data_IF_129554507528
#
_entry.id   IF_129554507528
#
_cell.length_a   1.000
_cell.length_b   1.000
_cell.length_c   1.000
_cell.angle_alpha   90.00
_cell.angle_beta   90.00
_cell.angle_gamma   90.00
#
_symmetry.space_group_name_H-M   'P 1'
#
loop_
_entity.id
_entity.type
_entity.pdbx_description
1 polymer ?
#
# COMPACT_ATOMS: atom_id res chain seq x y z
N UNK A 1 -3.07 36.58 17.97
CA UNK A 1 -3.32 34.84 18.73
C UNK A 1 -2.28 34.15 17.69
N UNK A 2 -2.60 32.95 18.37
CA UNK A 2 -1.45 31.90 17.50
C UNK A 2 -2.45 31.42 15.97
N UNK A 3 -3.75 31.81 15.70
CA UNK A 3 -4.04 31.55 14.55
C UNK A 3 -3.12 32.62 13.44
N UNK A 4 -3.24 33.96 14.17
CA UNK A 4 -2.69 34.89 13.20
C UNK A 4 -0.99 34.65 12.47
N UNK A 5 -0.45 34.16 13.87
CA UNK A 5 0.77 33.69 13.40
C UNK A 5 0.99 32.33 12.28
N UNK A 6 0.07 31.36 12.50
CA UNK A 6 0.06 30.62 11.50
C UNK A 6 -0.41 31.01 10.29
N UNK A 7 -1.51 32.12 9.84
CA UNK A 7 -1.69 32.77 8.81
C UNK A 7 -0.39 33.35 7.71
N UNK A 8 -0.09 33.82 8.96
CA UNK A 8 1.72 35.08 8.66
C UNK A 8 2.47 33.83 8.03
N UNK A 9 3.10 32.41 8.92
CA UNK A 9 3.92 32.23 8.07
C UNK A 9 3.13 30.90 7.05
N UNK A 10 1.97 30.77 6.82
CA UNK A 10 1.51 29.93 5.56
C UNK A 10 1.50 31.26 4.15
N UNK A 11 1.41 32.45 4.60
CA UNK A 11 1.24 33.46 3.37
C UNK A 11 3.04 33.77 3.33
N UNK A 12 3.50 33.45 4.19
CA UNK A 12 5.35 33.81 3.79
C UNK A 12 5.89 32.40 3.22
N UNK A 13 5.37 31.21 3.45
CA UNK A 13 5.51 29.74 3.02
C UNK A 13 4.95 29.93 0.92
N UNK A 14 4.37 30.68 1.64
CA UNK A 14 3.64 30.87 -0.36
C UNK A 14 4.35 32.29 -1.08
N UNK A 15 4.76 33.31 -0.63
CA UNK A 15 5.41 34.08 -1.35
C UNK A 15 6.92 34.39 -0.94
N UNK A 16 7.05 33.90 -0.85
CA UNK A 16 8.73 32.56 -0.61
C UNK A 16 9.51 33.57 -1.77
N UNK A 17 8.77 33.16 -2.62
CA UNK A 17 9.32 32.77 -4.43
C UNK A 17 9.08 34.70 -4.92
N UNK A 18 8.36 34.98 -4.47
CA UNK A 18 7.63 36.50 -5.31
C UNK A 18 7.80 37.61 -4.38
N UNK A 19 8.27 38.00 -3.03
CA UNK A 19 8.56 38.90 -2.33
C UNK A 19 9.53 40.69 -3.54
N UNK A 20 9.96 39.60 -4.74
CA UNK A 20 11.28 40.79 -5.38
C UNK A 20 9.54 41.03 -6.32
N UNK A 21 8.73 41.14 -6.49
CA UNK A 21 7.25 41.76 -7.06
C UNK A 21 6.69 42.63 -6.79
N UNK A 22 7.16 42.12 -5.08
CA UNK A 22 6.07 43.03 -4.16
C UNK A 22 6.94 43.74 -3.60
N UNK A 23 7.68 44.72 -4.40
CA UNK A 23 8.18 45.64 -4.02
C UNK A 23 6.99 46.91 -3.28
N UNK A 24 7.13 46.53 -2.35
CA UNK A 24 6.68 47.60 -0.75
C UNK A 24 7.69 48.09 -0.81
N UNK A 25 7.87 49.49 -1.22
CA UNK A 25 9.08 50.59 -0.83
C UNK A 25 8.74 51.11 0.47
N UNK A 26 9.53 50.30 0.83
CA UNK A 26 9.90 50.55 2.81
C UNK A 26 10.94 51.09 2.43
N UNK A 27 11.06 52.56 3.68
CA UNK A 27 12.12 52.96 3.17
C UNK A 27 13.08 52.71 4.27
N UNK A 28 14.40 52.44 3.79
CA UNK A 28 15.76 52.25 4.50
C UNK A 28 15.68 52.36 5.87
N UNK A 29 16.52 51.87 7.01
CA UNK A 29 16.48 52.04 8.28
C UNK A 29 17.22 53.38 7.93
N UNK A 30 18.03 53.61 7.38
CA UNK A 30 18.58 55.34 6.87
C UNK A 30 17.98 56.52 7.11
N UNK A 31 16.86 56.48 6.57
CA UNK A 31 15.77 57.70 6.19
C UNK A 31 15.10 57.77 8.02
N UNK A 32 15.13 57.26 8.72
CA UNK A 32 14.48 57.29 10.22
C UNK A 32 15.55 57.93 11.39
N UNK A 33 16.76 57.94 10.86
CA UNK A 33 17.49 58.55 11.66
C UNK A 33 18.65 59.38 10.52
N UNK A 34 18.62 61.18 11.05
CA UNK A 34 19.30 61.66 10.56
C UNK A 34 20.61 61.87 11.26
N UNK A 35 21.36 61.16 9.96
CA UNK A 35 23.39 61.59 10.66
C UNK A 35 23.38 62.46 10.99
N UNK A 36 24.14 63.11 12.20
CA UNK A 36 24.51 64.42 12.03
C UNK A 36 25.52 65.14 11.12
N UNK A 37 25.30 66.35 10.91
CA UNK A 37 26.06 66.65 9.41
C UNK A 37 27.46 66.98 10.81
N UNK A 38 29.23 66.26 10.00
CA UNK A 38 29.77 66.92 9.87
C UNK A 38 30.70 67.14 8.79
N UNK A 39 31.34 67.90 8.49
CA UNK A 39 31.64 68.14 7.22
C UNK A 39 33.44 67.76 6.85
N UNK A 40 33.48 67.23 5.65
CA UNK A 40 35.27 66.75 5.11
C UNK A 40 35.28 65.25 4.96
N UNK A 41 35.19 65.09 2.85
CA UNK A 41 36.18 64.37 2.82
C UNK A 41 35.58 64.22 1.62
N UNK A 42 36.40 64.80 0.32
CA UNK A 42 36.41 64.67 -1.21
C UNK A 42 36.12 63.02 -1.75
N UNK A 43 35.40 63.08 -3.19
CA UNK A 43 35.10 61.68 -3.30
C UNK A 43 36.02 60.96 -3.95
N UNK A 44 35.78 59.89 -4.74
CA UNK A 44 36.29 59.21 -6.15
C UNK A 44 35.39 58.47 -6.52
N UNK A 45 33.73 58.58 -7.52
CA UNK A 45 33.44 57.50 -8.46
C UNK A 45 34.18 56.46 -8.50
N UNK A 46 33.47 55.43 -8.20
CA UNK A 46 34.25 53.67 -8.38
C UNK A 46 33.21 53.08 -8.51
N UNK A 47 32.25 53.42 -10.20
CA UNK A 47 31.10 52.37 -10.71
C UNK A 47 31.61 51.12 -10.94
N UNK A 48 31.13 49.87 -10.25
CA UNK A 48 31.41 48.56 -10.13
C UNK A 48 29.85 48.22 -9.73
N UNK A 49 29.22 47.86 -11.47
CA UNK A 49 28.20 47.35 -11.61
C UNK A 49 28.42 45.72 -10.94
N UNK A 50 28.47 45.71 -9.99
CA UNK A 50 27.52 44.21 -9.80
C UNK A 50 26.23 43.75 -9.26
N UNK A 51 25.23 43.71 -10.11
CA UNK A 51 23.81 43.47 -9.90
C UNK A 51 24.29 41.83 -9.04
N UNK A 52 24.01 42.17 -7.62
CA UNK A 52 24.42 41.56 -6.60
C UNK A 52 22.38 41.35 -6.72
N UNK A 53 21.73 40.35 -6.92
CA UNK A 53 19.71 39.82 -6.73
C UNK A 53 20.31 39.51 -5.58
N UNK A 54 20.44 40.65 -4.17
CA UNK A 54 19.79 39.86 -2.81
C UNK A 54 18.54 39.53 -2.95
N UNK A 55 18.34 38.14 -3.52
CA UNK A 55 16.89 37.60 -3.17
C UNK A 55 16.44 37.79 -1.88
N UNK A 56 15.26 38.82 -2.30
CA UNK A 56 14.50 39.72 -1.21
C UNK A 56 13.61 38.17 -1.09
N UNK A 57 13.93 37.16 0.03
CA UNK A 57 12.92 36.45 0.92
C UNK A 57 12.78 36.60 2.02
N UNK A 58 12.15 35.79 2.99
CA UNK A 58 11.59 35.89 4.10
C UNK A 58 12.49 35.36 5.56
N UNK A 59 13.17 36.36 6.07
CA UNK A 59 14.13 36.54 6.86
C UNK A 59 13.79 35.98 7.95
N UNK A 60 12.96 34.25 8.23
CA UNK A 60 12.69 33.72 9.50
C UNK A 60 13.06 34.11 11.26
N UNK A 61 14.46 34.32 11.44
CA UNK A 61 15.09 34.77 12.51
C UNK A 61 14.59 36.22 12.61
N UNK A 62 14.38 37.18 11.79
CA UNK A 62 13.41 38.56 12.19
C UNK A 62 12.10 38.21 12.57
N UNK A 63 11.61 37.77 12.01
CA UNK A 63 10.11 36.87 12.22
C UNK A 63 9.95 36.64 13.65
N UNK A 64 10.80 35.80 14.45
CA UNK A 64 10.51 35.20 15.59
C UNK A 64 10.85 35.93 15.98
N UNK A 65 12.19 37.01 16.26
CA UNK A 65 12.34 38.32 17.21
C UNK A 65 11.48 38.60 17.23
N UNK A 66 10.75 39.48 16.06
CA UNK A 66 9.74 40.35 16.08
C UNK A 66 8.77 39.52 16.90
N UNK A 67 8.26 38.33 17.30
CA UNK A 67 7.19 37.89 17.76
C UNK A 67 7.59 37.95 19.33
N UNK A 68 8.40 37.24 19.43
CA UNK A 68 8.84 37.63 20.75
C UNK A 68 8.97 38.89 21.82
N UNK A 69 9.14 39.50 20.92
CA UNK A 69 8.79 41.12 21.25
C UNK A 69 7.50 41.35 21.40
N UNK A 70 6.99 41.22 20.53
CA UNK A 70 5.07 41.82 20.55
C UNK A 70 4.36 40.99 21.19
N UNK A 71 4.94 39.37 21.20
CA UNK A 71 3.85 38.47 22.03
C UNK A 71 4.63 37.32 22.66
N UNK A 72 5.07 38.04 24.07
CA UNK A 72 6.03 37.14 24.28
C UNK A 72 5.39 35.35 25.37
N UNK A 73 4.35 35.72 25.32
CA UNK A 73 3.93 34.58 26.03
C UNK A 73 3.20 33.10 24.93
N UNK A 74 3.49 33.58 23.49
CA UNK A 74 3.12 33.22 22.48
C UNK A 74 3.63 31.49 22.46
N UNK A 75 2.59 30.64 22.58
CA UNK A 75 2.65 29.17 22.61
C UNK A 75 2.78 28.41 21.09
N UNK A 76 4.07 27.76 21.05
CA UNK A 76 4.17 27.66 19.38
C UNK A 76 3.94 26.39 18.90
N UNK A 77 3.28 25.50 20.05
CA UNK A 77 2.25 24.28 19.95
C UNK A 77 0.85 24.65 19.29
N UNK A 78 0.49 25.77 20.29
CA UNK A 78 -0.78 26.08 19.01
C UNK A 78 -0.77 26.66 18.08
N UNK A 79 0.52 27.57 17.67
CA UNK A 79 0.48 28.11 16.46
C UNK A 79 1.12 26.62 15.02
N UNK A 80 1.29 25.81 15.69
CA UNK A 80 1.63 24.34 14.79
C UNK A 80 0.01 23.34 14.80
N UNK A 81 -0.60 23.91 15.75
CA UNK A 81 -1.90 23.39 15.47
C UNK A 81 -2.85 24.35 14.63
N UNK A 82 -2.57 25.32 14.60
CA UNK A 82 -3.41 26.39 13.71
C UNK A 82 -2.95 26.52 12.47
N UNK A 83 -1.89 25.93 12.31
CA UNK A 83 -1.46 25.70 10.85
C UNK A 83 -2.33 25.03 9.64
N UNK A 84 -3.45 24.22 10.71
CA UNK A 84 -4.83 23.79 10.03
C UNK A 84 -5.79 24.59 10.10
N UNK A 85 -5.69 25.54 8.98
CA UNK A 85 -6.57 26.44 8.19
C UNK A 85 -6.80 26.47 7.02
N UNK A 86 -7.56 26.59 5.97
CA UNK A 86 -8.32 26.97 4.79
C UNK A 86 -6.81 27.24 3.62
N UNK A 87 -6.63 28.35 4.25
CA UNK A 87 -5.50 28.54 3.05
C UNK A 87 -3.42 28.28 3.52
N UNK A 88 -3.40 27.38 3.99
CA UNK A 88 -2.03 26.64 4.44
C UNK A 88 -2.16 25.93 2.87
N UNK A 89 -1.14 25.60 2.70
CA UNK A 89 -0.47 24.80 1.39
C UNK A 89 0.94 25.21 1.67
N UNK A 90 1.73 24.01 1.22
CA UNK A 90 3.05 24.08 0.72
C UNK A 90 3.18 23.79 -0.60
N UNK A 91 3.52 24.68 -1.42
CA UNK A 91 3.91 24.01 -2.73
C UNK A 91 5.42 23.45 -3.24
N UNK A 92 6.86 23.47 -2.28
CA UNK A 92 7.71 23.50 -2.85
C UNK A 92 9.02 23.40 -1.97
N UNK A 93 10.08 23.22 -2.10
CA UNK A 93 11.21 22.91 -0.91
C UNK A 93 11.48 24.05 -0.25
N UNK A 94 11.87 25.18 -1.15
CA UNK A 94 12.01 26.00 -0.30
C UNK A 94 10.95 26.73 1.00
N UNK A 95 9.62 26.57 0.46
CA UNK A 95 8.26 26.22 1.33
C UNK A 95 8.06 25.61 2.61
N UNK A 96 8.85 24.89 2.32
CA UNK A 96 9.02 23.33 3.73
C UNK A 96 10.49 23.88 4.80
N UNK A 97 11.29 24.83 3.77
CA UNK A 97 12.41 25.12 4.44
C UNK A 97 12.34 26.19 5.45
N UNK A 98 11.23 27.20 5.07
CA UNK A 98 11.05 28.00 5.64
C UNK A 98 10.19 27.78 6.75
N UNK A 99 9.24 27.09 6.52
CA UNK A 99 8.29 26.78 7.71
C UNK A 99 9.17 26.03 8.69
N UNK A 100 9.94 25.16 8.29
CA UNK A 100 10.78 24.59 9.36
C UNK A 100 11.50 25.33 10.34
N UNK A 101 12.11 26.12 9.42
CA UNK A 101 13.35 26.91 10.32
C UNK A 101 12.59 28.03 10.93
N UNK A 102 11.45 28.34 10.90
CA UNK A 102 10.33 29.24 11.35
C UNK A 102 9.92 28.57 13.07
N UNK A 103 9.51 27.47 13.12
CA UNK A 103 8.91 26.61 13.82
C UNK A 103 10.23 26.33 14.43
N UNK A 104 11.17 25.70 14.17
CA UNK A 104 12.14 25.35 14.99
C UNK A 104 12.60 26.30 15.69
N UNK A 105 13.17 27.75 15.35
CA UNK A 105 13.60 28.92 16.14
C UNK A 105 12.70 29.19 17.27
N UNK A 106 11.07 29.02 16.60
CA UNK A 106 10.17 29.44 17.58
C UNK A 106 10.47 28.43 18.80
N UNK A 107 10.03 26.82 18.46
CA UNK A 107 10.35 26.39 19.78
C UNK A 107 11.38 26.48 20.91
N UNK A 108 12.30 26.77 20.12
CA UNK A 108 14.00 26.82 20.68
C UNK A 108 13.49 27.80 21.78
N UNK A 109 13.13 29.42 21.41
CA UNK A 109 12.82 30.50 21.93
C UNK A 109 11.73 30.40 23.24
N UNK A 110 11.26 29.46 23.01
CA UNK A 110 9.98 28.83 24.18
C UNK A 110 10.26 27.87 24.70
N UNK A 111 11.58 27.23 24.92
CA UNK A 111 12.76 26.63 25.92
C UNK A 111 11.51 24.95 25.96
N UNK A 112 10.77 24.78 24.92
CA UNK A 112 10.00 23.43 24.21
C UNK A 112 11.14 22.53 23.68
N UNK A 113 12.21 22.64 23.52
CA UNK A 113 13.05 21.42 23.13
C UNK A 113 13.53 22.12 21.68
N UNK A 114 13.66 21.46 20.79
CA UNK A 114 14.86 21.63 19.58
C UNK A 114 13.72 20.78 18.51
N UNK A 115 13.39 20.37 18.40
CA UNK A 115 12.45 19.29 17.48
C UNK A 115 11.16 19.99 17.00
N UNK A 116 10.79 19.75 15.69
CA UNK A 116 9.17 20.22 14.86
C UNK A 116 8.51 19.34 15.86
N UNK A 117 7.33 19.86 16.11
CA UNK A 117 6.36 19.14 16.71
C UNK A 117 5.32 18.20 15.82
N UNK A 118 5.56 17.23 15.69
CA UNK A 118 5.13 16.59 14.69
C UNK A 118 3.74 15.61 14.63
N UNK A 119 3.42 15.63 16.14
CA UNK A 119 2.64 15.52 16.73
C UNK A 119 1.37 16.15 16.03
N UNK A 120 1.37 17.21 15.92
CA UNK A 120 0.35 18.42 15.08
C UNK A 120 0.13 18.03 13.40
N UNK A 121 1.38 17.82 12.82
CA UNK A 121 0.60 17.18 11.52
C UNK A 121 -0.02 15.74 11.67
N UNK A 122 0.17 14.80 12.82
CA UNK A 122 -0.27 13.59 12.59
C UNK A 122 -1.52 13.89 12.92
N UNK A 123 -2.44 15.23 13.71
CA UNK A 123 -3.82 15.44 13.90
C UNK A 123 -4.80 15.52 12.66
N UNK A 124 -5.99 15.25 13.05
CA UNK A 124 -7.16 14.85 11.53
C UNK A 124 -7.57 16.41 11.15
N UNK A 125 -6.55 16.85 10.49
CA UNK A 125 -6.80 18.68 9.42
C UNK A 125 -8.10 18.33 9.13
N UNK A 126 -8.76 19.99 9.57
CA UNK A 126 -9.29 20.02 8.71
C UNK A 126 -9.33 20.43 7.03
N UNK A 127 -8.19 21.15 6.85
CA UNK A 127 -7.89 21.34 5.61
C UNK A 127 -6.60 19.98 5.41
N UNK A 128 -7.14 19.13 4.36
CA UNK A 128 -6.93 18.07 3.98
C UNK A 128 -5.53 17.99 3.17
N UNK A 129 -5.56 19.01 2.51
CA UNK A 129 -5.06 19.18 1.13
C UNK A 129 -3.53 19.63 1.89
N UNK A 130 -3.99 20.97 2.80
CA UNK A 130 -2.85 21.30 3.06
C UNK A 130 -1.83 20.48 3.91
N UNK A 131 -2.61 19.68 4.89
CA UNK A 131 -1.75 18.50 5.62
C UNK A 131 -0.96 17.75 4.91
N UNK A 132 -1.89 16.90 3.42
CA UNK A 132 -0.76 16.32 2.48
C UNK A 132 0.01 17.02 1.83
N UNK A 133 -0.06 18.45 1.23
CA UNK A 133 1.23 18.61 0.75
C UNK A 133 2.23 18.89 1.87
N UNK A 134 1.93 19.46 2.97
CA UNK A 134 3.19 19.23 4.16
C UNK A 134 3.73 17.65 4.53
N UNK A 135 2.62 16.77 4.42
CA UNK A 135 3.65 15.13 4.30
C UNK A 135 4.26 15.06 3.44
N UNK A 136 3.72 15.46 2.03
CA UNK A 136 4.57 15.08 1.28
C UNK A 136 5.74 15.63 0.64
N UNK A 137 5.78 16.85 1.40
CA UNK A 137 7.22 17.62 1.15
C UNK A 137 8.05 17.11 1.95
N UNK A 138 7.35 16.54 3.07
CA UNK A 138 8.58 16.28 4.19
C UNK A 138 9.39 15.16 3.70
N UNK A 139 8.07 13.85 3.30
CA UNK A 139 8.58 13.04 2.50
C UNK A 139 9.05 12.66 1.33
N UNK A 140 9.56 13.59 0.85
CA UNK A 140 10.51 14.08 -0.81
C UNK A 140 11.89 15.27 -0.34
N UNK A 141 12.08 15.43 0.94
CA UNK A 141 13.19 16.16 1.53
C UNK A 141 13.49 15.88 2.98
N UNK A 142 13.67 14.40 2.99
CA UNK A 142 14.59 13.77 4.49
C UNK A 142 15.56 14.30 4.76
N UNK A 143 16.05 15.23 4.60
CA UNK A 143 17.48 16.04 4.90
C UNK A 143 16.98 17.29 5.66
N UNK A 144 15.79 17.58 4.98
CA UNK A 144 15.16 18.87 6.02
C UNK A 144 14.80 18.33 7.39
N UNK A 145 13.53 17.39 7.04
CA UNK A 145 13.13 16.75 8.14
C UNK A 145 12.37 15.01 7.95
N UNK A 146 12.83 14.14 8.74
CA UNK A 146 12.47 12.82 8.61
C UNK A 146 11.43 12.41 9.59
N UNK A 147 10.55 11.86 9.08
CA UNK A 147 9.30 10.98 10.58
C UNK A 147 10.02 9.93 10.90
N UNK A 148 11.36 9.91 10.68
CA UNK A 148 12.31 8.78 11.35
C UNK A 148 12.91 9.53 12.46
N UNK A 149 13.15 10.65 12.31
CA UNK A 149 13.49 11.58 13.33
C UNK A 149 13.43 11.30 14.81
N UNK A 150 11.58 11.16 14.53
CA UNK A 150 10.64 10.79 16.02
C UNK A 150 9.63 9.97 15.66
N UNK A 151 9.30 8.91 16.28
CA UNK A 151 8.72 7.76 15.99
C UNK A 151 8.03 7.81 17.52
N UNK A 152 6.57 8.25 17.70
CA UNK A 152 6.21 8.18 18.96
C UNK A 152 5.11 6.72 18.95
N UNK A 153 5.06 6.01 17.78
CA UNK A 153 4.47 4.65 17.96
C UNK A 153 5.03 3.96 17.01
N UNK A 154 5.79 3.08 17.45
CA UNK A 154 6.70 2.25 16.16
C UNK A 154 5.64 1.06 16.04
N UNK A 155 6.05 0.82 14.27
CA UNK A 155 5.34 -0.61 13.95
C UNK A 155 6.06 -2.06 15.03
N UNK A 156 5.91 -2.85 15.80
CA UNK A 156 6.07 -4.10 16.21
C UNK A 156 6.37 -4.81 15.39
N UNK A 157 7.79 -4.88 14.86
CA UNK A 157 8.35 -6.09 13.88
C UNK A 157 9.07 -7.49 14.34
N UNK A 158 8.38 -7.21 16.02
CA UNK A 158 9.40 -8.59 16.58
C UNK A 158 8.80 -9.59 16.14
N UNK A 159 7.81 -10.04 15.08
CA UNK A 159 7.50 -11.52 14.30
C UNK A 159 8.11 -11.40 13.68
N UNK A 160 8.36 -10.60 12.58
CA UNK A 160 9.05 -10.87 11.59
C UNK A 160 10.31 -12.22 11.62
N UNK A 161 10.88 -12.93 10.78
CA UNK A 161 12.07 -13.96 10.87
C UNK A 161 13.21 -13.10 10.48
N UNK A 162 13.08 -12.31 9.42
CA UNK A 162 13.88 -11.56 8.87
C UNK A 162 13.65 -9.87 9.18
N UNK A 163 14.60 -9.01 9.94
CA UNK A 163 14.34 -7.73 10.45
C UNK A 163 14.54 -7.16 9.22
N UNK A 164 13.26 -5.55 9.25
CA UNK A 164 13.50 -4.92 8.15
C UNK A 164 14.79 -3.70 8.36
N UNK A 165 15.27 -3.29 7.27
CA UNK A 165 16.70 -2.38 7.75
C UNK A 165 16.38 -1.21 7.54
N UNK A 166 16.09 -0.81 8.74
CA UNK A 166 15.46 -0.04 9.58
C UNK A 166 17.17 1.43 9.75
N UNK A 167 18.02 1.05 9.22
CA UNK A 167 19.20 2.18 8.85
C UNK A 167 18.74 3.24 7.53
N UNK A 168 18.03 2.72 7.02
CA UNK A 168 17.79 3.76 6.36
C UNK A 168 16.64 4.72 6.18
N UNK A 169 16.58 6.00 6.41
CA UNK A 169 15.93 6.72 6.96
C UNK A 169 14.42 7.11 6.21
N UNK A 170 14.41 6.82 4.83
CA UNK A 170 13.25 6.24 4.09
C UNK A 170 12.34 5.02 4.59
N UNK A 171 12.73 3.99 5.27
CA UNK A 171 12.41 2.68 4.98
C UNK A 171 11.95 3.27 6.88
N UNK A 172 12.51 3.80 7.06
CA UNK A 172 12.18 4.35 9.15
C UNK A 172 11.13 4.95 9.31
N UNK A 173 11.04 6.11 8.76
CA UNK A 173 9.52 7.09 8.31
C UNK A 173 8.51 6.16 8.34
N UNK A 174 8.50 5.05 7.64
CA UNK A 174 7.06 3.95 7.65
C UNK A 174 7.24 3.08 8.54
N UNK A 175 8.26 3.26 9.96
CA UNK A 175 7.50 2.60 11.06
C UNK A 175 6.84 3.41 12.04
N UNK A 176 6.72 4.67 11.57
CA UNK A 176 6.08 5.67 12.09
C UNK A 176 4.16 4.96 11.98
N UNK A 177 3.52 4.23 12.55
CA UNK A 177 1.57 3.86 12.68
C UNK A 177 1.38 5.38 13.03
N UNK A 178 1.68 6.22 13.30
CA UNK A 178 0.87 7.79 12.74
C UNK A 178 0.81 8.57 11.22
N UNK A 179 1.72 7.65 11.07
CA UNK A 179 1.98 8.45 9.15
C UNK A 179 1.61 7.19 8.73
N UNK A 180 0.91 6.35 8.75
CA UNK A 180 0.26 5.28 8.21
C UNK A 180 -1.30 5.77 8.14
N UNK A 181 -1.27 6.15 9.59
CA UNK A 181 -2.70 6.30 9.81
C UNK A 181 -3.09 7.56 9.56
N UNK A 182 -2.62 8.74 9.50
CA UNK A 182 -2.87 10.09 8.63
C UNK A 182 -2.98 10.25 7.45
N UNK A 183 -2.18 9.25 6.50
CA UNK A 183 -2.36 8.85 5.48
C UNK A 183 -3.24 8.32 4.47
N UNK A 184 -3.89 7.48 5.78
CA UNK A 184 -5.58 6.59 5.42
C UNK A 184 -6.61 7.75 5.71
N UNK A 185 -6.05 8.41 6.74
CA UNK A 185 -7.58 9.26 6.92
C UNK A 185 -7.92 10.35 5.47
N UNK A 186 -6.17 10.78 5.05
CA UNK A 186 -6.06 11.97 3.72
C UNK A 186 -6.72 11.01 2.70
N UNK A 187 -6.91 9.87 2.15
CA UNK A 187 -7.31 8.99 1.59
C UNK A 187 -8.47 9.14 1.46
N UNK A 188 -9.55 8.61 2.43
CA UNK A 188 -10.41 8.43 2.91
C UNK A 188 -11.33 10.56 2.76
N UNK A 189 -10.72 10.94 2.91
CA UNK A 189 -10.96 12.39 2.88
C UNK A 189 -10.61 13.42 1.51
N UNK A 190 -10.71 12.49 0.37
CA UNK A 190 -10.84 12.97 -1.21
C UNK A 190 -9.58 13.42 -1.75
N UNK A 191 -8.37 12.47 -0.81
CA UNK A 191 -6.92 12.98 -1.63
C UNK A 191 -6.66 11.41 -2.18
N UNK A 192 -7.32 10.44 -2.16
CA UNK A 192 -6.97 8.53 -2.50
C UNK A 192 -6.05 8.55 -3.80
N UNK A 193 -6.04 9.12 -4.38
CA UNK A 193 -4.95 8.81 -5.54
C UNK A 193 -3.74 9.12 -5.61
N UNK A 194 -3.68 10.50 -4.83
CA UNK A 194 -2.31 11.16 -4.17
C UNK A 194 -1.76 10.31 -3.01
N UNK A 195 -2.35 9.66 -2.58
CA UNK A 195 -2.18 8.67 -1.08
C UNK A 195 -1.50 7.99 -1.41
N UNK A 196 -2.54 6.83 -2.47
CA UNK A 196 -2.07 5.74 -3.07
C UNK A 196 -0.23 5.80 -3.98
N UNK A 197 -0.39 6.79 -4.25
CA UNK A 197 1.02 7.41 -5.02
C UNK A 197 2.07 7.15 -4.11
N UNK A 198 1.76 7.88 -3.06
CA UNK A 198 2.72 8.22 -2.14
C UNK A 198 2.98 6.86 -1.36
N UNK A 199 1.84 5.62 -0.90
CA UNK A 199 2.16 4.19 -0.77
C UNK A 199 2.73 3.34 -1.41
N UNK A 200 3.18 3.66 -2.62
CA UNK A 200 3.66 2.76 -3.88
C UNK A 200 5.56 2.95 -3.33
N UNK A 201 6.25 3.73 -2.40
CA UNK A 201 7.19 3.98 -1.91
C UNK A 201 7.31 2.50 -1.12
N UNK A 202 6.85 2.65 -0.05
CA UNK A 202 6.93 1.61 0.92
C UNK A 202 6.45 0.10 0.48
N UNK A 203 5.13 -0.28 -0.50
CA UNK A 203 4.75 -1.50 -1.14
C UNK A 203 6.32 -1.93 -1.56
N UNK A 204 7.29 -0.82 -2.28
CA UNK A 204 7.92 -1.45 -2.93
C UNK A 204 9.62 -1.90 -1.98
N UNK A 205 9.71 -0.69 -1.36
CA UNK A 205 10.91 -0.74 -0.57
C UNK A 205 10.60 -1.55 1.07
N UNK A 206 9.47 -1.79 1.87
CA UNK A 206 9.13 -2.13 3.10
C UNK A 206 8.09 -2.84 3.31
N UNK A 207 7.46 -3.19 2.12
CA UNK A 207 6.33 -4.05 2.26
C UNK A 207 5.86 -4.63 3.88
N UNK A 208 6.74 -5.32 4.06
CA UNK A 208 6.24 -6.13 5.20
C UNK A 208 6.43 -5.32 6.65
N UNK A 209 7.12 -4.16 6.64
CA UNK A 209 6.56 -3.33 7.61
C UNK A 209 5.08 -2.58 7.42
N UNK A 210 4.84 -2.22 6.19
CA UNK A 210 3.65 -1.22 5.60
C UNK A 210 2.23 -2.37 6.12
N UNK A 211 2.56 -4.17 5.95
CA UNK A 211 1.75 -4.82 6.28
C UNK A 211 1.54 -4.59 7.42
N UNK A 212 2.54 -4.57 8.61
CA UNK A 212 2.37 -4.75 9.99
C UNK A 212 2.34 -3.43 10.37
N UNK A 213 1.75 -2.75 9.51
CA UNK A 213 1.24 -1.32 10.20
C UNK A 213 0.28 -1.26 9.82
N UNK A 214 -0.39 -1.68 8.95
CA UNK A 214 -1.62 -2.01 8.30
C UNK A 214 -2.36 -2.80 9.38
N UNK A 215 -1.88 -3.41 10.15
CA UNK A 215 -2.65 -4.52 10.99
C UNK A 215 -2.24 -4.48 12.50
N UNK A 216 -1.97 -3.03 13.18
CA UNK A 216 -1.59 -2.33 13.95
C UNK A 216 -2.74 -1.04 14.71
N UNK A 217 -2.85 -0.67 12.99
CA UNK A 217 -3.98 0.53 12.86
C UNK A 217 -5.26 0.68 13.70
N UNK A 218 -5.46 0.76 14.74
CA UNK A 218 -6.93 0.61 15.07
C UNK A 218 -8.33 0.41 14.19
N UNK A 219 -8.97 -0.31 14.07
CA UNK A 219 -10.30 0.13 13.65
C UNK A 219 -10.90 1.15 12.87
N UNK A 220 -11.58 1.04 12.21
CA UNK A 220 -11.86 -0.13 11.11
C UNK A 220 -11.29 -0.05 10.39
N UNK A 221 -11.67 -1.22 9.03
CA UNK A 221 -10.65 -1.41 7.79
C UNK A 221 -11.67 -0.71 6.77
N UNK A 222 -11.03 0.81 6.49
CA UNK A 222 -11.51 1.36 5.40
C UNK A 222 -11.18 0.95 4.16
N UNK A 223 -11.62 1.18 3.09
CA UNK A 223 -11.90 1.07 1.44
C UNK A 223 -10.43 1.29 1.05
N UNK A 224 -9.50 2.44 1.72
CA UNK A 224 -8.15 2.43 1.32
C UNK A 224 -6.76 1.50 1.67
N UNK A 225 -7.59 1.13 3.25
CA UNK A 225 -6.87 0.06 4.00
C UNK A 225 -6.62 -1.59 3.23
N UNK A 226 -8.02 -1.90 2.76
CA UNK A 226 -8.60 -3.17 2.65
C UNK A 226 -7.79 -3.07 1.00
N UNK A 227 -7.60 -2.04 0.26
CA UNK A 227 -6.83 -2.38 -1.13
C UNK A 227 -5.54 -2.33 -0.87
N UNK A 228 -4.77 -1.71 0.33
CA UNK A 228 -3.15 -2.02 0.39
C UNK A 228 -3.01 -3.35 0.71
N UNK A 229 -3.93 -4.04 1.66
CA UNK A 229 -3.73 -5.12 1.61
C UNK A 229 -4.12 -5.91 0.72
N UNK A 230 -5.24 -5.96 -0.01
CA UNK A 230 -5.00 -6.50 -1.92
C UNK A 230 -3.93 -6.36 -2.12
N UNK A 231 -3.30 -5.25 -2.50
CA UNK A 231 -2.02 -5.13 -3.07
C UNK A 231 -0.61 -5.82 -2.49
N UNK A 232 -0.52 -5.92 -1.12
CA UNK A 232 0.32 -6.28 -0.60
C UNK A 232 0.29 -8.27 -0.19
N UNK A 233 -1.23 -8.77 -0.45
CA UNK A 233 -1.19 -9.91 -0.05
C UNK A 233 -0.07 -10.79 -0.69
N UNK A 234 -0.39 -10.89 -2.36
CA UNK A 234 0.28 -11.12 -4.03
C UNK A 234 1.82 -11.27 -3.54
N UNK A 235 2.39 -9.95 -2.77
CA UNK A 235 3.67 -9.96 -2.55
C UNK A 235 4.26 -11.02 -1.72
N UNK A 236 3.42 -11.28 -0.40
CA UNK A 236 3.93 -12.34 0.63
C UNK A 236 3.20 -13.64 -0.10
N UNK A 237 2.80 -14.01 -0.97
CA UNK A 237 2.32 -15.43 -1.40
C UNK A 237 3.39 -16.14 -2.64
N UNK A 238 4.14 -14.84 -2.93
CA UNK A 238 5.53 -14.82 -3.38
C UNK A 238 6.75 -15.40 -2.65
N UNK A 239 7.87 -15.60 -2.65
CA UNK A 239 9.01 -15.94 -2.28
C UNK A 239 9.53 -14.72 -0.90
N UNK A 240 9.02 -14.28 -0.46
CA UNK A 240 9.22 -13.10 0.55
C UNK A 240 9.63 -13.74 2.00
N UNK A 241 10.68 -13.67 2.53
CA UNK A 241 11.35 -14.49 3.78
C UNK A 241 10.38 -14.42 4.73
N UNK A 242 9.48 -13.06 5.00
CA UNK A 242 8.80 -12.86 5.90
C UNK A 242 7.61 -13.15 6.06
N UNK A 243 7.19 -13.81 4.32
CA UNK A 243 5.90 -14.69 4.42
C UNK A 243 5.09 -14.96 5.36
N UNK A 244 5.29 -16.37 6.04
CA UNK A 244 5.00 -17.17 6.80
C UNK A 244 3.98 -16.55 7.91
N UNK A 245 5.04 -15.70 8.36
CA UNK A 245 4.81 -15.05 9.91
C UNK A 245 3.91 -14.30 9.01
N UNK A 246 3.37 -12.98 8.54
CA UNK A 246 2.98 -11.90 8.19
C UNK A 246 1.37 -12.72 7.78
N UNK A 247 1.80 -13.45 7.17
CA UNK A 247 -0.01 -14.40 6.91
C UNK A 247 -0.53 -14.92 7.93
N UNK A 248 0.31 -15.91 8.88
CA UNK A 248 -0.24 -16.37 10.27
C UNK A 248 -0.54 -15.03 10.94
N UNK A 249 -0.12 -14.52 11.10
CA UNK A 249 -0.41 -12.70 11.80
C UNK A 249 -1.85 -12.36 11.48
N UNK A 250 -1.71 -11.97 10.10
CA UNK A 250 -2.84 -11.43 9.79
C UNK A 250 -4.23 -12.69 9.81
N UNK A 251 -3.77 -14.07 9.44
CA UNK A 251 -5.28 -14.67 9.64
C UNK A 251 -5.63 -14.88 11.06
N UNK A 252 -4.86 -14.79 11.89
CA UNK A 252 -5.10 -15.03 13.58
C UNK A 252 -5.43 -13.86 13.78
N UNK A 253 -5.54 -12.26 13.45
CA UNK A 253 -5.99 -10.77 13.75
C UNK A 253 -6.84 -10.98 14.16
N UNK A 254 -7.68 -10.71 15.46
CA UNK A 254 -8.84 -10.85 15.78
C UNK A 254 -9.17 -9.46 15.84
N UNK A 255 -8.73 -8.30 15.31
CA UNK A 255 -9.48 -6.45 15.54
C UNK A 255 -9.75 -7.00 13.78
N UNK A 256 -9.83 -7.48 12.72
CA UNK A 256 -9.96 -7.92 11.76
C UNK A 256 -11.32 -8.73 10.91
N UNK A 257 -10.61 -9.89 11.79
CA UNK A 257 -11.74 -10.83 11.30
C UNK A 257 -13.18 -10.90 11.66
N UNK A 258 -14.20 -11.08 10.32
CA UNK A 258 -13.45 -11.85 9.25
C UNK A 258 -13.47 -11.47 8.01
N UNK A 259 -13.49 -10.25 7.91
CA UNK A 259 -12.74 -9.27 6.82
C UNK A 259 -11.49 -10.03 6.28
N UNK A 260 -10.62 -9.22 6.91
CA UNK A 260 -8.82 -9.55 6.42
C UNK A 260 -9.03 -11.17 6.00
N UNK A 261 -9.99 -12.32 6.59
CA UNK A 261 -9.71 -13.89 6.36
C UNK A 261 -9.98 -13.73 5.02
N UNK A 262 -11.02 -12.61 4.55
CA UNK A 262 -12.10 -13.01 3.44
C UNK A 262 -11.15 -12.31 2.48
N UNK A 263 -10.30 -11.50 2.30
CA UNK A 263 -9.53 -10.55 1.69
C UNK A 263 -8.40 -11.82 1.59
N UNK A 264 -7.15 -12.20 2.27
CA UNK A 264 -6.60 -13.25 1.94
C UNK A 264 -7.24 -14.41 1.03
N UNK A 265 -7.96 -14.83 1.23
CA UNK A 265 -8.51 -16.24 0.40
C UNK A 265 -9.07 -15.41 -1.01
N UNK A 266 -9.39 -14.25 -1.15
CA UNK A 266 -9.70 -13.74 -2.07
C UNK A 266 -8.26 -13.38 -2.93
N UNK A 267 -7.46 -12.67 -2.31
CA UNK A 267 -6.27 -12.45 -2.96
C UNK A 267 -5.77 -13.65 -3.57
N UNK A 268 -5.77 -14.99 -2.56
CA UNK A 268 -5.16 -15.94 -3.45
C UNK A 268 -5.64 -16.51 -5.02
N UNK A 269 -7.01 -16.10 -4.89
CA UNK A 269 -7.61 -16.83 -5.85
C UNK A 269 -7.42 -16.01 -7.01
N UNK A 270 -7.61 -14.38 -7.07
CA UNK A 270 -6.77 -13.74 -8.10
C UNK A 270 -5.25 -13.74 -8.54
N UNK A 271 -4.77 -14.00 -7.23
CA UNK A 271 -3.49 -14.05 -7.65
C UNK A 271 -2.95 -15.49 -8.67
N UNK A 272 -3.41 -16.69 -8.20
CA UNK A 272 -3.30 -17.63 -9.33
C UNK A 272 -4.24 -17.06 -10.38
N UNK A 273 -5.37 -16.47 -10.80
CA UNK A 273 -5.79 -16.16 -12.12
C UNK A 273 -5.15 -15.43 -12.77
N UNK A 274 -4.25 -14.31 -12.22
CA UNK A 274 -3.80 -13.24 -12.82
C UNK A 274 -2.22 -13.88 -13.58
N UNK A 275 -2.24 -15.04 -12.84
CA UNK A 275 -0.70 -16.08 -13.22
C UNK A 275 -1.33 -17.19 -14.50
N UNK A 276 -2.07 -16.64 -15.31
CA UNK A 276 -2.25 -17.92 -16.34
C UNK A 276 -2.40 -19.16 -15.98
N UNK A 277 -2.84 -19.63 -14.53
CA UNK A 277 -2.94 -21.08 -14.37
C UNK A 277 -1.66 -21.37 -13.69
N UNK A 278 -0.16 -20.79 -13.55
CA UNK A 278 0.98 -21.24 -13.15
C UNK A 278 0.85 -22.33 -11.84
N UNK A 279 0.92 -23.09 -12.17
CA UNK A 279 1.20 -24.65 -11.15
C UNK A 279 1.89 -24.19 -9.87
N UNK A 280 3.32 -23.47 -10.29
CA UNK A 280 3.96 -22.95 -8.80
C UNK A 280 2.97 -22.50 -8.06
N UNK A 281 2.98 -21.22 -8.77
CA UNK A 281 1.39 -20.34 -7.49
C UNK A 281 0.03 -21.38 -6.85
N UNK A 282 0.06 -21.81 -7.68
CA UNK A 282 -1.31 -22.72 -6.95
C UNK A 282 -0.21 -23.92 -5.70
N UNK A 283 0.49 -24.40 -5.83
CA UNK A 283 1.43 -25.13 -5.45
C UNK A 283 1.80 -24.25 -3.83
N UNK A 284 2.15 -23.23 -4.27
CA UNK A 284 2.63 -22.34 -3.26
C UNK A 284 1.41 -21.77 -2.77
N UNK A 285 0.04 -21.53 -3.33
CA UNK A 285 -1.26 -21.24 -2.32
C UNK A 285 -1.81 -22.50 -1.39
N UNK A 286 -1.75 -23.54 -2.08
CA UNK A 286 -1.87 -24.89 -1.45
C UNK A 286 -0.96 -24.53 0.10
N UNK A 287 0.40 -24.92 -0.07
CA UNK A 287 1.47 -24.55 0.99
C UNK A 287 0.65 -24.13 1.93
N UNK A 288 0.22 -22.74 1.66
CA UNK A 288 0.21 -21.56 2.91
C UNK A 288 -1.18 -21.56 3.37
N UNK A 289 -2.27 -22.23 2.46
CA UNK A 289 -3.45 -22.33 3.14
C UNK A 289 -3.16 -24.02 3.78
N UNK A 290 -2.44 -24.50 3.90
CA UNK A 290 -2.28 -25.95 4.96
C UNK A 290 -1.24 -25.35 5.79
N UNK A 291 -0.66 -24.19 6.03
CA UNK A 291 -0.29 -23.39 6.91
C UNK A 291 -0.72 -22.99 7.91
N UNK A 292 -1.63 -22.19 7.02
CA UNK A 292 -3.05 -21.12 7.71
C UNK A 292 -4.13 -21.93 8.41
N UNK A 293 -4.27 -23.29 8.09
CA UNK A 293 -5.61 -24.14 8.27
C UNK A 293 -6.68 -24.19 7.45
N UNK A 294 -6.50 -23.07 6.25
CA UNK A 294 -7.44 -22.75 5.31
C UNK A 294 -8.10 -23.09 4.34
N UNK A 295 -7.49 -24.53 4.06
CA UNK A 295 -8.10 -24.79 2.85
C UNK A 295 -9.37 -24.96 2.79
N UNK A 296 -10.26 -25.46 3.95
CA UNK A 296 -11.74 -25.68 3.69
C UNK A 296 -12.61 -24.06 3.42
N UNK A 297 -11.92 -23.16 4.24
CA UNK A 297 -12.56 -21.76 3.57
C UNK A 297 -12.09 -21.43 1.84
N UNK A 298 -10.94 -22.16 2.13
CA UNK A 298 -10.15 -21.58 0.01
C UNK A 298 -11.17 -22.72 -0.75
N UNK A 299 -11.55 -23.44 -0.67
CA UNK A 299 -12.23 -24.92 -0.90
C UNK A 299 -13.77 -23.93 -1.70
N UNK A 300 -14.25 -22.93 -0.72
CA UNK A 300 -15.52 -22.40 -0.23
C UNK A 300 -15.65 -21.00 -1.16
N UNK A 301 -14.20 -20.59 -1.71
CA UNK A 301 -14.16 -19.25 -2.72
C UNK A 301 -15.45 -19.21 -3.80
N UNK A 302 -15.76 -18.28 -4.22
CA UNK A 302 -16.06 -18.30 -5.68
C UNK A 302 -15.87 -18.67 -7.39
N UNK A 303 -14.67 -18.80 -7.45
CA UNK A 303 -13.92 -18.82 -8.24
C UNK A 303 -14.27 -20.42 -8.55
N UNK A 304 -14.97 -21.33 -9.34
CA UNK A 304 -15.02 -22.67 -9.36
C UNK A 304 -13.93 -23.21 -10.57
N UNK A 305 -13.09 -22.25 -11.35
CA UNK A 305 -11.81 -23.04 -12.04
C UNK A 305 -10.92 -22.81 -11.25
N UNK A 306 -10.37 -22.04 -10.31
CA UNK A 306 -9.76 -21.82 -9.07
C UNK A 306 -9.56 -23.00 -8.09
N UNK A 307 -11.34 -23.23 -7.45
CA UNK A 307 -10.98 -24.53 -6.66
C UNK A 307 -11.00 -25.57 -7.07
N UNK A 308 -11.94 -25.83 -8.26
CA UNK A 308 -11.36 -27.38 -8.98
C UNK A 308 -9.53 -27.83 -9.26
N UNK A 309 -9.11 -26.47 -9.88
CA UNK A 309 -7.47 -26.98 -9.95
C UNK A 309 -7.02 -27.24 -8.62
N UNK A 310 -7.03 -26.30 -7.65
CA UNK A 310 -6.60 -27.00 -6.43
C UNK A 310 -7.30 -27.81 -5.52
N UNK A 311 -8.49 -28.27 -5.50
CA UNK A 311 -9.11 -29.70 -5.15
C UNK A 311 -8.15 -30.95 -5.75
N UNK A 312 -7.93 -30.67 -6.99
CA UNK A 312 -7.42 -31.60 -7.86
C UNK A 312 -5.43 -31.74 -7.15
N UNK A 313 -4.86 -30.81 -7.01
CA UNK A 313 -4.02 -30.79 -6.42
C UNK A 313 -3.53 -30.98 -4.78
N UNK A 314 -5.06 -30.52 -4.18
CA UNK A 314 -4.72 -31.15 -2.89
C UNK A 314 -4.97 -32.48 -2.14
N UNK A 315 -5.86 -32.91 -3.49
CA UNK A 315 -5.64 -34.45 -3.67
C UNK A 315 -4.51 -35.29 -3.83
N UNK A 316 -3.96 -35.06 -4.96
CA UNK A 316 -2.67 -35.45 -5.19
C UNK A 316 -1.68 -35.44 -3.99
N UNK A 317 -1.85 -34.62 -3.03
CA UNK A 317 -0.75 -34.11 -1.91
C UNK A 317 -1.92 -34.98 -0.69
N UNK A 318 -2.89 -35.80 -0.99
CA UNK A 318 -3.50 -36.32 -0.01
C UNK A 318 -4.61 -35.57 1.37
N UNK A 319 -4.48 -33.88 1.16
CA UNK A 319 -5.02 -33.47 1.83
C UNK A 319 -6.32 -33.62 1.72
N UNK A 320 -7.10 -33.60 0.55
CA UNK A 320 -8.58 -34.05 0.30
C UNK A 320 -8.87 -35.27 -0.46
N UNK A 321 -10.09 -35.89 -0.04
CA UNK A 321 -10.96 -36.98 -0.82
C UNK A 321 -11.66 -36.20 -1.67
N UNK A 322 -10.84 -36.59 -2.87
CA UNK A 322 -11.61 -35.75 -4.17
C UNK A 322 -12.98 -35.80 -4.77
N UNK A 323 -13.31 -37.49 -5.09
CA UNK A 323 -14.36 -37.87 -5.30
C UNK A 323 -15.77 -37.21 -4.31
N UNK A 324 -15.09 -37.52 -3.06
CA UNK A 324 -16.17 -36.92 -2.02
C UNK A 324 -16.82 -35.54 -1.94
N UNK A 325 -15.64 -34.57 -2.20
CA UNK A 325 -15.71 -33.25 -2.44
C UNK A 325 -16.34 -32.88 -3.57
N UNK A 326 -15.58 -33.62 -5.02
CA UNK A 326 -16.89 -33.38 -5.84
C UNK A 326 -18.05 -33.72 -5.70
N UNK A 327 -18.36 -34.64 -5.73
CA UNK A 327 -20.03 -35.26 -5.41
C UNK A 327 -21.08 -34.04 -4.59
N UNK A 328 -20.29 -33.78 -3.11
CA UNK A 328 -20.95 -32.73 -2.33
C UNK A 328 -21.15 -31.54 -3.29
N UNK A 329 -20.03 -30.66 -3.90
CA UNK A 329 -20.34 -29.34 -4.88
C UNK A 329 -20.84 -29.49 -6.12
N UNK A 330 -20.89 -30.86 -6.40
CA UNK A 330 -21.65 -30.80 -8.01
C UNK A 330 -23.13 -31.32 -7.83
N UNK A 331 -23.16 -31.86 -6.15
CA UNK A 331 -24.70 -31.61 -5.74
C UNK A 331 -25.26 -29.97 -5.54
N UNK A 332 -24.61 -29.62 -4.39
CA UNK A 332 -24.39 -27.70 -4.30
C UNK A 332 -24.53 -27.32 -4.72
N UNK A 333 -23.91 -26.93 -6.18
CA UNK A 333 -23.64 -26.03 -7.20
C UNK A 333 -24.64 -26.45 -8.49
N UNK A 334 -25.14 -27.48 -8.58
CA UNK A 334 -25.65 -28.17 -10.35
C UNK A 334 -24.98 -28.15 -11.30
N UNK A 335 -25.48 -28.15 -12.29
CA UNK A 335 -25.02 -27.69 -13.95
C UNK A 335 -23.86 -26.82 -13.81
N UNK A 336 -23.70 -25.56 -13.20
CA UNK A 336 -23.07 -24.59 -13.82
C UNK A 336 -21.37 -24.94 -13.13
N UNK A 337 -21.66 -25.68 -12.00
CA UNK A 337 -19.93 -26.23 -11.76
C UNK A 337 -19.87 -27.40 -12.59
N UNK A 338 -20.77 -28.00 -12.93
CA UNK A 338 -20.00 -29.13 -14.20
C UNK A 338 -19.62 -28.91 -14.92
N UNK A 339 -20.40 -27.46 -15.71
CA UNK A 339 -19.79 -27.04 -17.01
C UNK A 339 -18.53 -26.25 -17.19
N UNK A 340 -18.09 -25.93 -15.91
CA UNK A 340 -16.68 -25.69 -15.11
C UNK A 340 -15.63 -26.55 -15.57
N UNK A 341 -16.69 -27.81 -14.91
CA UNK A 341 -15.42 -28.90 -14.58
C UNK A 341 -15.26 -29.39 -16.21
N UNK A 342 -16.21 -29.06 -16.75
CA UNK A 342 -15.86 -29.47 -18.34
C UNK A 342 -15.15 -28.65 -18.84
N UNK A 343 -15.07 -27.33 -18.95
CA UNK A 343 -13.94 -26.42 -19.37
C UNK A 343 -12.59 -26.40 -18.74
N UNK A 344 -12.37 -27.17 -17.56
CA UNK A 344 -11.42 -27.48 -17.18
C UNK A 344 -10.59 -28.54 -17.41
N UNK A 345 -11.47 -29.71 -17.74
CA UNK A 345 -10.64 -30.62 -18.69
C UNK A 345 -10.33 -30.46 -19.78
N UNK A 346 -11.53 -29.37 -20.53
CA UNK A 346 -10.94 -29.70 -21.97
C UNK A 346 -9.68 -28.42 -22.25
N UNK A 347 -9.22 -27.69 -21.18
CA UNK A 347 -8.18 -26.78 -20.79
C UNK A 347 -6.77 -27.57 -20.94
N UNK A 348 -6.92 -28.61 -19.74
CA UNK A 348 -6.08 -29.60 -19.25
C UNK A 348 -5.99 -30.52 -19.87
N UNK A 349 -6.63 -30.63 -20.71
CA UNK A 349 -6.82 -32.57 -21.46
C UNK A 349 -7.47 -32.11 -23.23
N UNK A 350 -6.69 -31.29 -23.66
CA UNK A 350 -7.45 -30.99 -24.85
C UNK A 350 -7.75 -32.81 -25.19
N UNK A 351 -6.75 -33.27 -25.42
CA UNK A 351 -6.27 -34.28 -26.04
C UNK A 351 -8.10 -35.42 -26.06
N UNK A 352 -8.46 -35.14 -24.86
CA UNK A 352 -9.77 -35.59 -24.57
C UNK A 352 -10.83 -35.07 -25.36
N UNK A 353 -10.74 -34.29 -26.20
CA UNK A 353 -12.22 -33.87 -26.94
C UNK A 353 -11.99 -34.61 -28.68
N UNK A 354 -10.54 -34.53 -29.05
CA UNK A 354 -10.62 -34.41 -30.70
C UNK A 354 -10.54 -35.45 -31.29
N UNK A 355 -10.38 -36.94 -30.34
CA UNK A 355 -10.15 -38.23 -30.48
C UNK A 355 -8.43 -37.96 -32.24
N UNK A 356 -7.96 -36.78 -31.74
CA UNK A 356 -6.43 -37.02 -32.80
C UNK A 356 -5.70 -36.47 -32.09
N UNK A 357 -4.36 -36.62 -31.74
CA UNK A 357 -2.98 -36.59 -30.84
C UNK A 357 -3.19 -35.48 -32.18
N UNK A 358 -3.48 -34.24 -31.46
CA UNK A 358 -2.75 -32.79 -31.99
C UNK A 358 -1.22 -32.75 -30.51
N UNK A 359 -0.21 -32.69 -31.21
CA UNK A 359 1.17 -32.61 -31.01
C UNK A 359 1.41 -31.29 -30.34
N UNK A 360 0.09 -30.66 -29.82
CA UNK A 360 0.34 -29.57 -29.12
C UNK A 360 0.93 -29.53 -27.59
N UNK A 361 2.66 -29.40 -27.55
CA UNK A 361 3.17 -29.94 -26.20
C UNK A 361 2.55 -29.32 -25.27
N UNK A 362 1.52 -29.33 -24.57
CA UNK A 362 1.37 -28.98 -23.00
C UNK A 362 2.32 -29.20 -21.97
N UNK A 363 2.52 -28.09 -21.12
CA UNK A 363 4.08 -28.83 -20.17
C UNK A 363 3.19 -30.02 -19.49
N UNK A 364 4.04 -30.63 -19.10
CA UNK A 364 4.69 -32.00 -18.30
C UNK A 364 3.62 -31.82 -16.93
N UNK A 365 3.75 -30.36 -16.36
CA UNK A 365 3.24 -29.76 -15.42
C UNK A 365 1.90 -29.40 -15.30
N UNK A 366 1.14 -29.20 -16.66
CA UNK A 366 0.01 -28.90 -16.96
C UNK A 366 -1.31 -29.95 -16.58
N UNK A 367 -0.32 -31.43 -17.34
CA UNK A 367 -1.01 -32.74 -17.12
C UNK A 367 -1.52 -32.91 -16.10
N UNK A 368 -3.05 -33.62 -16.13
CA UNK A 368 -3.46 -34.08 -14.73
C UNK A 368 -3.46 -35.64 -15.00
N UNK A 369 -3.00 -35.82 -13.42
CA UNK A 369 -2.80 -37.53 -13.20
C UNK A 369 -3.76 -38.24 -13.88
N UNK A 370 -3.39 -39.38 -14.53
CA UNK A 370 -4.81 -40.65 -14.51
C UNK A 370 -5.67 -40.96 -13.70
N UNK A 371 -5.26 -41.24 -12.48
CA UNK A 371 -6.39 -41.60 -11.38
C UNK A 371 -7.12 -40.54 -10.85
N UNK A 372 -6.54 -38.69 -11.04
CA UNK A 372 -7.04 -37.74 -10.85
C UNK A 372 -8.47 -37.80 -11.97
N UNK A 373 -8.07 -37.86 -13.31
CA UNK A 373 -8.92 -37.66 -14.21
C UNK A 373 -9.74 -38.47 -14.31
N UNK A 374 -9.25 -39.81 -14.12
CA UNK A 374 -10.73 -40.75 -13.66
C UNK A 374 -11.60 -41.17 -12.76
N UNK A 375 -10.89 -40.00 -11.76
CA UNK A 375 -12.36 -39.95 -10.92
C UNK A 375 -13.06 -38.80 -10.85
N UNK A 376 -12.54 -37.56 -11.11
CA UNK A 376 -13.35 -36.56 -11.90
C UNK A 376 -14.24 -37.09 -13.06
N UNK A 377 -13.96 -38.05 -14.02
CA UNK A 377 -14.85 -38.42 -15.06
C UNK A 377 -16.14 -39.75 -14.40
N UNK A 378 -15.73 -40.11 -13.47
CA UNK A 378 -16.51 -41.09 -12.95
C UNK A 378 -17.36 -40.65 -11.92
N UNK A 379 -16.83 -39.20 -11.22
CA UNK A 379 -18.30 -38.35 -10.69
C UNK A 379 -19.05 -37.50 -11.82
N UNK A 380 -18.53 -36.94 -13.26
CA UNK A 380 -19.18 -36.45 -14.17
C UNK A 380 -20.65 -37.63 -14.93
N UNK A 381 -19.74 -38.89 -14.75
CA UNK A 381 -20.85 -40.25 -15.42
C UNK A 381 -21.59 -39.95 -14.12
N UNK A 382 -22.00 -40.06 -13.00
CA UNK A 382 -22.74 -40.19 -12.05
C UNK A 382 -23.75 -38.79 -12.28
N UNK A 383 -23.19 -37.65 -12.54
CA UNK A 383 -24.37 -36.96 -12.80
C UNK A 383 -25.14 -36.39 -14.07
N UNK A 384 -24.75 -37.22 -15.13
CA UNK A 384 -25.32 -37.43 -16.51
C UNK A 384 -26.95 -37.73 -16.40
N UNK A 385 -27.29 -37.80 -15.60
CA UNK A 385 -29.13 -37.99 -15.78
C UNK A 385 -29.31 -36.78 -14.95
N UNK A 386 -28.90 -35.77 -14.75
CA UNK A 386 -29.43 -34.68 -13.70
C UNK A 386 -28.91 -33.34 -14.74
N UNK A 387 -28.23 -33.32 -15.79
CA UNK A 387 -27.98 -32.15 -16.19
C UNK A 387 -28.42 -32.32 -17.59
N UNK A 388 -28.78 -30.98 -18.86
CA UNK A 388 -29.14 -30.60 -19.59
C UNK A 388 -28.76 -31.71 -20.62
N UNK A 389 -29.24 -32.34 -21.70
CA UNK A 389 -28.66 -32.92 -22.94
C UNK A 389 -27.57 -32.75 -23.68
N UNK A 390 -27.15 -31.80 -23.68
CA UNK A 390 -25.94 -31.18 -24.44
C UNK A 390 -24.39 -31.55 -23.40
N UNK A 391 -24.68 -31.43 -22.12
CA UNK A 391 -23.87 -31.80 -20.96
C UNK A 391 -23.65 -32.81 -21.02
N UNK A 392 -24.77 -33.63 -20.86
CA UNK A 392 -24.71 -34.72 -20.90
C UNK A 392 -23.76 -35.38 -21.53
N UNK A 393 -24.22 -35.19 -23.08
CA UNK A 393 -23.65 -35.99 -24.49
C UNK A 393 -22.15 -35.48 -24.32
N UNK A 394 -21.38 -34.13 -23.99
CA UNK A 394 -20.32 -33.85 -23.81
C UNK A 394 -19.76 -35.21 -22.61
N UNK A 395 -20.22 -35.18 -21.41
CA UNK A 395 -19.69 -35.59 -20.47
C UNK A 395 -19.63 -37.77 -21.25
N UNK A 396 -20.56 -38.26 -21.71
CA UNK A 396 -20.32 -39.67 -22.51
C UNK A 396 -19.07 -39.72 -23.14
N UNK A 397 -19.03 -38.35 -24.32
CA UNK A 397 -17.70 -38.62 -24.94
C UNK A 397 -16.93 -38.57 -24.10
N UNK A 398 -16.35 -37.90 -23.22
CA UNK A 398 -14.94 -37.38 -22.36
C UNK A 398 -15.04 -38.85 -21.83
N UNK A 399 -15.80 -39.54 -21.44
CA UNK A 399 -15.70 -40.88 -20.61
C UNK A 399 -15.38 -42.02 -21.61
N UNK A 400 -16.09 -41.68 -22.72
CA UNK A 400 -15.26 -42.82 -23.38
C UNK A 400 -13.90 -42.77 -23.98
N UNK A 401 -13.03 -41.58 -23.89
CA UNK A 401 -12.20 -41.60 -24.02
C UNK A 401 -11.05 -41.39 -22.61
N UNK A 402 -11.69 -42.37 -21.51
CA UNK A 402 -10.98 -42.77 -20.50
C UNK A 402 -10.86 -43.97 -20.21
N UNK A 403 -12.03 -45.03 -21.43
CA UNK A 403 -11.39 -46.04 -21.19
C UNK A 403 -10.73 -46.46 -22.31
N UNK A 404 -10.38 -45.84 -23.12
CA UNK A 404 -9.23 -45.64 -24.47
C UNK A 404 -7.96 -45.88 -23.91
N UNK A 405 -7.75 -44.71 -22.32
CA UNK A 405 -6.52 -44.67 -22.37
C UNK A 405 -6.28 -45.64 -20.96
N UNK A 406 -7.08 -45.73 -20.53
CA UNK A 406 -6.96 -46.78 -19.27
C UNK A 406 -6.32 -48.46 -20.15
N UNK A 407 -6.74 -48.70 -20.85
CA UNK A 407 -6.77 -50.06 -21.82
C UNK A 407 -5.70 -49.94 -22.49
N UNK A 408 -5.05 -48.78 -23.17
CA UNK A 408 -3.44 -48.41 -23.94
C UNK A 408 -2.09 -48.93 -22.43
N UNK A 409 -2.55 -48.35 -21.31
CA UNK A 409 -2.00 -48.04 -20.10
C UNK A 409 -1.78 -49.31 -19.77
N UNK A 410 -2.34 -50.33 -19.69
CA UNK A 410 -2.68 -51.68 -19.08
C UNK A 410 -2.25 -52.79 -20.13
N UNK A 411 -1.75 -52.39 -21.90
CA UNK A 411 -0.96 -53.15 -22.61
C UNK A 411 0.30 -52.74 -23.01
N UNK A 412 0.64 -51.52 -21.79
CA UNK A 412 2.17 -51.16 -21.77
C UNK A 412 3.03 -51.87 -20.33
N UNK A 413 2.48 -52.13 -19.74
CA UNK A 413 2.82 -52.90 -18.72
C UNK A 413 2.49 -54.32 -18.91
#
# INVERSE_FOLDING_TARGET
SAQDVAKIISSMCLTHASLSESSINLPTPSSFWPQGADPGGKGKDGQNGGSGSENSTWKPEIFVQALKEVVPGLNWKDVCLALDHQEFLIKDRPGLSLLLSIVKMGVQSSGLGQHFPVECVYQRWTNVEGQLSLITMILKNPDLYSFADHIYTSVSVDLLKTPPETDNKEVASWMSLHLVDVLLYIADNGFYQQVMEIFKIPIQLCPDILFMALLQINPPVTMSRQELFTTLIPIFLGNHPNSGTILHHAWNNTSFNPSLRHIILHSMSEWYLRGENDQSRLSRILDVAQDLKALSNLLNVRSFIFIIDLACLASRREYLKLEKWLADKIREHGEPFVKTIIKFLQRRCPQIMVGKFADEQIPKSAQLPPETLSTILTCLQACVGNVSPDVAEVIMGMSQYNLLLTSKTRAQQ
#
